data_IF_714552341789
#
_entry.id   IF_714552341789
#
_cell.length_a   1.000
_cell.length_b   1.000
_cell.length_c   1.000
_cell.angle_alpha   90.00
_cell.angle_beta   90.00
_cell.angle_gamma   90.00
#
_symmetry.space_group_name_H-M   'P 1'
#
loop_
_entity.id
_entity.type
_entity.pdbx_description
1 polymer ?
#
# COMPACT_ATOMS: atom_id res chain seq x y z
N UNK A 1 13.62 12.70 21.17
CA UNK A 1 12.78 11.55 22.16
C UNK A 1 13.93 10.34 22.33
N UNK A 2 14.20 10.70 23.97
CA UNK A 2 14.87 9.53 24.72
C UNK A 2 14.19 8.52 25.13
N UNK A 3 14.35 7.46 25.05
CA UNK A 3 13.46 6.05 25.02
C UNK A 3 14.56 5.43 26.11
N UNK A 4 14.85 4.93 27.39
CA UNK A 4 15.48 4.76 28.42
C UNK A 4 14.13 2.83 28.47
N UNK A 5 15.25 1.99 28.31
CA UNK A 5 14.00 0.54 28.95
C UNK A 5 14.04 0.54 30.59
N UNK A 6 12.82 0.20 31.10
CA UNK A 6 12.13 0.01 32.45
C UNK A 6 13.23 -0.99 33.00
N UNK A 7 14.32 -1.16 33.74
CA UNK A 7 14.83 -2.38 34.47
C UNK A 7 14.15 -2.21 35.57
N UNK A 8 13.77 -3.52 36.38
CA UNK A 8 13.49 -3.66 37.60
C UNK A 8 12.87 -5.33 37.64
N UNK A 9 13.22 -5.91 39.14
CA UNK A 9 12.29 -7.33 38.95
C UNK A 9 10.60 -7.47 38.82
N UNK A 10 9.77 -5.70 38.91
CA UNK A 10 8.66 -5.82 38.51
C UNK A 10 8.46 -5.57 37.04
N UNK A 11 9.43 -5.85 36.44
CA UNK A 11 9.06 -5.50 34.87
C UNK A 11 9.35 -6.47 33.84
N UNK A 12 8.36 -7.14 32.88
CA UNK A 12 8.63 -8.00 31.80
C UNK A 12 10.00 -8.05 31.09
N UNK A 13 11.01 -9.03 30.87
CA UNK A 13 12.00 -9.54 29.95
C UNK A 13 11.59 -8.92 28.77
N UNK A 14 10.20 -9.24 28.39
CA UNK A 14 9.47 -8.47 26.96
C UNK A 14 9.57 -7.34 27.10
N UNK A 15 9.63 -6.13 27.60
CA UNK A 15 9.87 -4.81 27.51
C UNK A 15 11.72 -4.50 27.31
N UNK A 16 12.53 -5.54 27.58
CA UNK A 16 13.94 -5.24 27.51
C UNK A 16 14.16 -5.89 25.95
N UNK A 17 13.53 -7.26 25.64
CA UNK A 17 13.50 -7.47 24.37
C UNK A 17 12.93 -6.83 23.24
N UNK A 18 12.09 -5.86 23.75
CA UNK A 18 11.32 -4.94 22.46
C UNK A 18 12.14 -3.56 22.55
N UNK A 19 12.80 -3.36 23.53
CA UNK A 19 13.53 -2.12 23.49
C UNK A 19 14.87 -3.00 22.69
N UNK A 20 15.45 -3.87 22.52
CA UNK A 20 16.57 -4.18 22.19
C UNK A 20 16.21 -4.66 20.23
N UNK A 21 15.34 -4.71 20.22
CA UNK A 21 14.49 -5.13 18.81
C UNK A 21 14.01 -3.61 18.16
N UNK A 22 14.03 -2.55 18.81
CA UNK A 22 13.65 -1.38 18.52
C UNK A 22 15.08 -0.94 17.92
N UNK A 23 15.95 -0.93 18.76
CA UNK A 23 17.32 -0.46 18.79
C UNK A 23 17.90 -1.13 17.17
N UNK A 24 17.98 -2.32 17.31
CA UNK A 24 18.67 -3.30 16.12
C UNK A 24 17.97 -3.11 14.70
N UNK A 25 16.03 -2.47 14.46
CA UNK A 25 15.86 -2.23 13.11
C UNK A 25 15.73 -0.65 12.88
N UNK A 26 15.85 -0.12 13.76
CA UNK A 26 15.96 1.29 13.48
C UNK A 26 17.65 1.58 12.95
N UNK A 27 18.73 1.11 13.45
CA UNK A 27 19.71 1.12 13.08
C UNK A 27 19.98 1.21 11.44
N UNK A 28 18.94 0.23 10.80
CA UNK A 28 18.87 0.22 9.70
C UNK A 28 18.17 0.87 8.76
N UNK A 29 17.07 0.87 9.34
CA UNK A 29 15.86 2.02 8.87
C UNK A 29 16.17 3.17 7.98
N UNK A 30 15.58 3.81 6.82
CA UNK A 30 16.13 5.06 6.29
C UNK A 30 14.67 5.59 5.97
N UNK A 31 15.00 6.73 5.18
CA UNK A 31 13.88 7.39 4.41
C UNK A 31 13.04 8.43 5.47
N UNK A 32 12.14 8.92 4.81
CA UNK A 32 11.17 9.60 5.32
C UNK A 32 9.90 9.60 6.15
N UNK A 33 9.81 7.89 6.03
CA UNK A 33 8.40 7.26 6.84
C UNK A 33 8.90 5.92 7.85
N UNK A 34 10.12 6.83 8.58
CA UNK A 34 10.84 6.44 9.61
C UNK A 34 11.52 7.18 10.81
N UNK A 35 11.27 7.44 12.20
CA UNK A 35 12.36 8.36 12.99
C UNK A 35 13.44 8.16 12.59
N UNK A 36 14.66 9.19 12.15
CA UNK A 36 16.08 9.31 12.56
C UNK A 36 16.78 8.95 14.06
N UNK A 37 17.48 7.88 13.72
CA UNK A 37 17.89 7.43 14.93
C UNK A 37 19.10 8.13 14.99
N UNK A 38 19.34 8.71 16.66
CA UNK A 38 20.25 9.91 16.87
C UNK A 38 21.69 9.59 16.93
N UNK A 39 21.50 8.92 18.66
CA UNK A 39 22.56 8.35 19.42
C UNK A 39 21.76 7.02 19.60
N UNK A 40 22.60 6.03 20.17
CA UNK A 40 21.88 4.91 21.48
C UNK A 40 23.55 4.44 21.86
N UNK A 41 22.82 3.71 23.98
CA UNK A 41 23.92 3.89 24.31
C UNK A 41 23.80 2.17 24.33
N UNK A 42 25.21 1.76 25.22
CA UNK A 42 25.65 0.60 25.10
C UNK A 42 24.15 -0.74 25.81
N UNK A 43 23.92 -1.44 25.74
CA UNK A 43 22.58 -2.67 25.81
C UNK A 43 23.00 -3.09 27.21
N UNK A 44 24.64 -3.20 27.01
CA UNK A 44 25.42 -4.23 28.17
C UNK A 44 25.30 -3.56 29.48
N UNK A 45 25.63 -1.93 29.26
CA UNK A 45 25.72 -0.47 30.30
C UNK A 45 24.85 0.14 30.69
N UNK A 46 24.42 0.96 29.82
CA UNK A 46 23.68 1.88 29.80
C UNK A 46 22.65 1.96 28.25
N UNK A 47 21.68 1.57 28.27
CA UNK A 47 20.75 1.23 27.29
C UNK A 47 19.80 2.81 27.09
N UNK A 48 20.19 3.13 26.16
CA UNK A 48 18.94 4.03 25.74
C UNK A 48 19.09 4.51 24.24
N UNK A 49 18.34 4.72 23.61
CA UNK A 49 17.79 5.09 22.29
C UNK A 49 17.03 6.70 22.14
N UNK A 50 18.18 7.31 21.23
CA UNK A 50 17.61 8.87 20.88
C UNK A 50 17.05 9.31 19.41
N UNK A 51 15.58 9.63 19.40
CA UNK A 51 15.47 9.50 17.77
C UNK A 51 14.89 10.71 17.84
N UNK A 52 14.76 11.41 16.71
CA UNK A 52 13.89 12.27 16.12
C UNK A 52 12.28 12.23 17.13
N UNK A 53 12.16 13.53 17.43
CA UNK A 53 10.86 13.88 17.38
C UNK A 53 9.73 14.36 16.92
N UNK A 54 8.83 13.59 16.97
CA UNK A 54 7.46 13.90 15.52
C UNK A 54 6.53 14.12 16.35
N UNK A 55 6.03 15.13 15.96
CA UNK A 55 4.64 15.43 17.07
C UNK A 55 3.62 15.82 16.67
N UNK A 56 3.14 15.73 15.75
CA UNK A 56 1.63 15.22 14.96
C UNK A 56 0.78 14.31 14.92
N UNK A 57 -0.10 14.26 15.54
CA UNK A 57 -0.79 13.31 16.10
C UNK A 57 -2.24 12.64 15.25
N UNK A 58 -1.92 13.30 13.96
CA UNK A 58 -3.20 13.20 13.05
C UNK A 58 -4.03 12.04 13.10
N UNK A 59 -3.49 10.76 12.54
CA UNK A 59 -4.19 10.02 12.49
C UNK A 59 -4.84 9.23 14.09
N UNK A 60 -3.90 9.58 14.99
CA UNK A 60 -4.68 9.35 16.15
C UNK A 60 -5.63 10.08 16.72
N UNK A 61 -5.69 11.34 16.35
CA UNK A 61 -7.28 12.26 16.53
C UNK A 61 -7.83 12.29 15.78
N UNK A 62 -7.57 11.72 14.29
CA UNK A 62 -8.71 11.31 13.46
C UNK A 62 -9.42 9.93 13.72
N UNK A 63 -8.78 9.31 13.94
CA UNK A 63 -9.42 7.75 14.65
C UNK A 63 -10.06 7.97 16.25
N UNK A 64 -10.33 8.91 16.75
CA UNK A 64 -10.78 9.02 18.21
C UNK A 64 -12.29 10.26 18.07
N UNK A 65 -12.00 10.65 17.00
CA UNK A 65 -12.65 12.09 16.16
C UNK A 65 -14.12 10.87 15.47
N UNK A 66 -13.28 9.69 14.85
CA UNK A 66 -13.95 9.24 13.36
C UNK A 66 -15.78 8.76 14.21
N UNK A 67 -16.64 8.94 13.09
CA UNK A 67 -16.38 8.59 11.76
C UNK A 67 -15.67 9.99 11.30
N UNK A 68 -14.93 10.15 10.22
CA UNK A 68 -14.41 11.29 9.35
C UNK A 68 -15.11 11.24 7.98
N UNK A 69 -14.64 12.45 7.43
CA UNK A 69 -15.26 12.90 5.93
C UNK A 69 -14.70 11.71 5.10
N UNK A 70 -14.84 11.34 3.98
CA UNK A 70 -14.56 10.34 2.84
C UNK A 70 -13.36 10.84 2.31
N UNK A 71 -13.06 11.55 2.43
CA UNK A 71 -11.83 12.64 1.79
C UNK A 71 -10.81 12.54 2.59
N UNK A 72 -11.22 12.90 3.88
CA UNK A 72 -10.37 12.77 4.88
C UNK A 72 -9.67 11.36 4.90
N UNK A 73 -10.58 10.67 4.86
CA UNK A 73 -10.17 8.88 5.10
C UNK A 73 -9.21 8.76 3.81
N UNK A 74 -9.73 9.15 3.06
CA UNK A 74 -8.86 8.37 1.83
C UNK A 74 -7.20 9.31 1.52
N UNK A 75 -7.19 10.46 2.02
CA UNK A 75 -5.98 11.09 2.02
C UNK A 75 -5.24 10.38 2.96
N UNK A 76 -5.40 10.26 4.77
CA UNK A 76 -5.58 9.68 5.44
C UNK A 76 -4.72 8.04 4.90
N UNK A 77 -5.07 7.21 4.15
CA UNK A 77 -4.92 5.97 4.00
C UNK A 77 -4.65 5.37 2.78
N UNK A 78 -4.56 6.81 2.12
CA UNK A 78 -3.35 6.64 1.36
C UNK A 78 -1.71 7.00 2.03
N UNK A 79 -1.79 7.93 2.30
CA UNK A 79 -0.57 8.01 3.26
C UNK A 79 -0.07 7.13 4.12
N UNK A 80 -0.74 6.02 4.71
CA UNK A 80 -1.26 5.54 5.82
C UNK A 80 -0.26 4.30 4.35
N UNK A 81 -0.53 4.00 3.88
CA UNK A 81 -0.26 2.73 3.22
C UNK A 81 1.10 3.23 2.36
N UNK A 82 1.18 3.80 1.97
CA UNK A 82 2.51 4.23 1.64
C UNK A 82 3.47 4.33 2.71
N UNK A 83 3.58 4.93 3.94
CA UNK A 83 4.52 5.06 4.55
C UNK A 83 4.70 3.55 4.80
N UNK A 84 4.11 2.29 5.09
CA UNK A 84 3.72 1.06 5.18
C UNK A 84 4.58 0.34 4.34
N UNK A 85 4.38 0.68 3.23
CA UNK A 85 5.18 0.02 1.34
C UNK A 85 6.15 0.05 1.86
N UNK A 86 6.81 1.83 2.17
CA UNK A 86 8.39 1.98 2.58
C UNK A 86 8.79 1.47 3.84
N UNK A 87 8.36 0.65 4.51
CA UNK A 87 9.19 0.21 5.53
C UNK A 87 8.77 -1.44 5.15
N UNK A 88 7.66 -2.14 4.32
CA UNK A 88 7.86 -3.39 3.90
C UNK A 88 9.16 -3.36 2.87
N UNK A 89 9.44 -2.59 1.95
CA UNK A 89 10.40 -2.32 0.85
C UNK A 89 12.29 -2.32 1.94
N UNK A 90 11.84 -2.22 3.23
CA UNK A 90 13.12 -2.63 3.89
C UNK A 90 13.52 -3.91 4.74
N UNK A 91 11.91 -4.85 4.35
CA UNK A 91 12.27 -6.31 4.54
C UNK A 91 11.65 -6.09 6.41
N UNK A 92 10.70 -4.55 6.53
CA UNK A 92 10.38 -4.75 8.30
C UNK A 92 8.97 -5.06 8.09
N UNK A 93 8.22 -5.94 8.82
CA UNK A 93 7.22 -5.68 9.22
C UNK A 93 6.76 -5.16 10.21
N UNK A 94 5.50 -4.31 10.65
CA UNK A 94 5.53 -3.61 11.73
C UNK A 94 5.20 -4.22 13.09
N UNK A 95 4.19 -5.13 12.74
CA UNK A 95 3.24 -5.86 13.69
C UNK A 95 2.38 -5.16 14.88
N UNK A 96 2.83 -4.27 14.98
CA UNK A 96 2.13 -3.11 16.24
C UNK A 96 1.36 -2.09 15.47
N UNK A 97 0.80 -1.90 14.33
CA UNK A 97 0.69 -0.90 13.54
C UNK A 97 -0.85 -0.56 13.88
N UNK A 98 -0.93 0.70 14.75
CA UNK A 98 -2.35 1.42 15.37
C UNK A 98 -2.02 2.97 15.02
N UNK A 99 -3.30 3.37 14.76
CA UNK A 99 -3.02 4.91 15.31
C UNK A 99 -2.46 5.75 15.70
N UNK A 100 -1.82 5.68 16.97
CA UNK A 100 -0.76 6.10 17.80
C UNK A 100 0.37 5.65 17.54
N UNK A 101 1.16 5.01 16.77
CA UNK A 101 2.08 4.64 16.25
C UNK A 101 2.61 5.43 14.77
N UNK A 102 1.67 5.87 14.61
CA UNK A 102 1.55 6.95 13.32
C UNK A 102 1.57 8.21 13.69
N UNK A 103 2.79 9.32 13.19
CA UNK A 103 2.66 10.63 13.09
C UNK A 103 3.01 10.86 11.66
N UNK A 104 2.51 12.57 11.89
CA UNK A 104 3.28 13.16 10.48
C UNK A 104 4.16 14.32 11.26
N UNK A 105 5.39 14.47 9.82
CA UNK A 105 6.13 15.61 9.83
C UNK A 105 5.04 16.72 9.10
N UNK A 106 5.93 18.04 9.06
CA UNK A 106 5.66 19.24 8.70
C UNK A 106 4.96 19.02 7.14
N UNK A 107 6.35 18.90 6.64
CA UNK A 107 5.60 18.37 5.28
C UNK A 107 4.46 17.17 5.17
N UNK A 108 3.99 16.55 5.50
CA UNK A 108 2.72 15.82 5.45
C UNK A 108 3.41 14.45 5.20
N UNK A 109 4.19 13.68 5.44
CA UNK A 109 4.62 12.58 5.45
C UNK A 109 4.39 12.09 6.31
N UNK A 110 3.29 10.63 6.57
CA UNK A 110 3.18 9.92 7.36
C UNK A 110 4.73 8.90 7.85
N UNK A 111 4.54 8.96 9.11
CA UNK A 111 6.02 8.21 9.71
C UNK A 111 5.41 7.67 10.92
N UNK A 112 6.04 5.83 10.48
CA UNK A 112 5.90 4.93 12.02
C UNK A 112 7.12 5.23 12.41
N UNK A 113 6.26 4.82 14.08
CA UNK A 113 6.89 5.16 15.14
C UNK A 113 6.98 2.96 16.42
N UNK A 114 7.87 3.09 16.54
CA UNK A 114 7.81 2.05 17.87
C UNK A 114 7.97 0.40 17.02
N UNK A 115 8.57 0.33 16.90
CA UNK A 115 9.58 -0.98 16.38
C UNK A 115 9.92 -2.25 17.17
N UNK A 116 9.53 -1.81 18.44
CA UNK A 116 9.39 -3.20 19.28
C UNK A 116 8.81 -4.48 19.04
N UNK A 117 8.21 -4.52 18.49
CA UNK A 117 7.01 -5.67 18.25
C UNK A 117 7.83 -5.86 16.61
N UNK A 118 8.22 -5.25 15.86
CA UNK A 118 8.51 -5.58 14.43
C UNK A 118 9.32 -6.70 14.58
N UNK A 119 9.56 -7.27 12.90
CA UNK A 119 9.80 -8.59 12.10
C UNK A 119 10.79 -8.27 11.26
N UNK A 120 12.39 -7.71 11.78
CA UNK A 120 13.19 -7.99 10.21
C UNK A 120 13.57 -8.78 9.45
N UNK A 121 13.46 -9.28 8.38
CA UNK A 121 13.52 -10.67 7.87
C UNK A 121 14.89 -11.26 7.78
N UNK A 122 16.27 -10.76 8.05
CA UNK A 122 17.29 -11.06 8.02
C UNK A 122 18.00 -10.59 9.36
N UNK A 123 16.92 -9.90 9.92
CA UNK A 123 17.59 -10.15 12.00
C UNK A 123 16.73 -11.49 12.33
N UNK A 124 17.94 -11.91 13.71
CA UNK A 124 16.24 -12.83 14.44
C UNK A 124 15.93 -12.60 15.10
N UNK A 125 14.37 -13.40 15.35
CA UNK A 125 13.43 -12.78 15.72
C UNK A 125 13.37 -13.13 17.47
N UNK A 126 13.22 -11.90 17.98
CA UNK A 126 14.08 -11.91 19.30
C UNK A 126 12.74 -12.25 20.49
N UNK A 127 11.67 -12.34 19.61
CA UNK A 127 10.24 -12.63 19.94
C UNK A 127 9.52 -13.95 19.92
N UNK A 128 10.37 -14.54 18.96
CA UNK A 128 10.03 -15.99 18.69
C UNK A 128 9.92 -17.29 20.15
N UNK A 129 11.16 -16.52 20.98
CA UNK A 129 10.90 -17.05 22.35
C UNK A 129 10.22 -16.42 23.65
N UNK A 130 9.70 -15.57 23.61
CA UNK A 130 9.18 -14.39 24.72
C UNK A 130 8.11 -14.49 24.50
N UNK A 131 6.88 -15.05 23.56
CA UNK A 131 6.05 -14.64 23.41
C UNK A 131 4.85 -15.75 24.45
N UNK A 132 5.21 -15.33 25.77
CA UNK A 132 4.00 -16.17 26.35
C UNK A 132 3.77 -15.34 27.51
N UNK A 133 1.89 -14.95 26.65
CA UNK A 133 1.22 -14.21 27.60
C UNK A 133 0.84 -11.99 27.54
N UNK A 134 0.32 -12.23 27.21
CA UNK A 134 -0.54 -10.91 27.29
C UNK A 134 -0.57 -9.86 26.67
N UNK A 135 0.08 -10.08 25.23
CA UNK A 135 -0.15 -8.19 24.69
C UNK A 135 -0.84 -8.51 23.08
N UNK A 136 -1.62 -8.97 23.44
CA UNK A 136 -2.52 -9.33 21.96
C UNK A 136 -3.84 -8.76 22.32
N UNK A 137 -4.46 -8.03 22.91
CA UNK A 137 -6.02 -7.48 23.44
C UNK A 137 -5.93 -5.82 22.31
N UNK A 138 -5.45 -5.86 21.10
CA UNK A 138 -5.53 -4.71 20.38
C UNK A 138 -6.64 -4.88 19.53
N UNK A 139 -6.97 -4.11 18.89
CA UNK A 139 -8.03 -4.52 17.61
C UNK A 139 -7.63 -4.49 16.73
N UNK A 140 -6.56 -4.19 16.11
CA UNK A 140 -5.72 -3.98 15.36
C UNK A 140 -5.12 -5.56 14.82
N UNK A 141 -4.76 -6.07 15.73
CA UNK A 141 -3.71 -7.45 15.59
C UNK A 141 -4.27 -8.09 14.84
N UNK A 142 -3.58 -9.08 13.55
CA UNK A 142 -4.28 -9.83 12.71
C UNK A 142 -4.28 -11.51 13.45
N UNK A 143 -5.48 -12.66 12.81
CA UNK A 143 -5.41 -13.36 13.50
C UNK A 143 -4.59 -14.38 13.59
N UNK A 144 -3.33 -14.52 12.25
CA UNK A 144 -2.25 -15.11 12.34
C UNK A 144 -1.23 -14.77 13.31
N UNK A 145 -1.16 -13.23 13.78
CA UNK A 145 0.02 -12.95 15.03
C UNK A 145 -0.65 -13.63 16.11
N UNK A 146 -2.13 -14.19 16.46
CA UNK A 146 -2.52 -14.86 17.62
C UNK A 146 -1.72 -16.66 17.59
N UNK A 147 -1.40 -16.71 16.44
CA UNK A 147 -1.06 -18.25 16.31
C UNK A 147 0.56 -18.30 16.12
N UNK A 148 1.45 -16.91 16.19
CA UNK A 148 2.57 -16.40 16.72
C UNK A 148 3.43 -16.40 15.24
N UNK A 149 2.51 -16.38 14.32
CA UNK A 149 3.52 -15.73 12.55
C UNK A 149 3.35 -14.06 12.57
N UNK A 150 4.95 -14.56 12.79
CA UNK A 150 5.26 -12.65 12.75
C UNK A 150 6.09 -12.33 11.12
N UNK A 151 6.31 -13.45 10.46
CA UNK A 151 6.91 -12.94 9.26
C UNK A 151 5.77 -12.68 8.07
N UNK A 152 4.64 -12.68 7.61
CA UNK A 152 3.86 -12.35 7.19
C UNK A 152 3.60 -11.01 7.26
N UNK A 153 3.89 -10.08 5.97
CA UNK A 153 3.70 -8.80 6.05
C UNK A 153 2.34 -8.54 5.73
N UNK A 154 1.48 -9.01 5.46
CA UNK A 154 -0.14 -9.18 5.58
C UNK A 154 -0.74 -9.07 6.66
N UNK A 155 0.35 -9.08 7.82
CA UNK A 155 -0.27 -9.02 9.02
C UNK A 155 -0.84 -7.67 9.28
N UNK A 156 0.36 -6.68 8.54
CA UNK A 156 0.20 -5.13 8.96
C UNK A 156 -1.13 -4.54 7.98
N UNK A 157 -1.39 -5.11 6.89
CA UNK A 157 -2.74 -5.02 5.60
C UNK A 157 -3.60 -5.05 6.42
N UNK A 158 -4.15 -6.20 7.78
CA UNK A 158 -5.15 -6.34 8.46
C UNK A 158 -5.24 -4.69 9.24
N UNK A 159 -4.04 -5.05 9.83
CA UNK A 159 -4.33 -3.64 10.41
C UNK A 159 -4.80 -2.39 9.92
N UNK A 160 -4.23 -1.88 8.90
CA UNK A 160 -4.85 -1.00 7.93
C UNK A 160 -6.17 -1.28 7.46
N UNK A 161 -6.63 -2.56 7.42
CA UNK A 161 -8.43 -2.98 7.42
C UNK A 161 -8.68 -1.79 8.52
N UNK A 162 -8.47 -2.57 9.85
CA UNK A 162 -9.05 -1.70 10.95
C UNK A 162 -9.13 -0.51 11.70
N UNK A 163 -7.82 -0.15 11.40
CA UNK A 163 -7.68 1.33 11.45
C UNK A 163 -8.55 1.70 10.03
N UNK A 164 -8.82 1.99 8.57
CA UNK A 164 -9.77 1.96 7.88
C UNK A 164 -11.13 1.77 8.56
N UNK A 165 -11.38 0.77 9.16
CA UNK A 165 -12.69 0.46 9.41
C UNK A 165 -13.39 1.42 10.46
N UNK A 166 -12.23 1.71 11.59
CA UNK A 166 -12.72 2.59 12.58
C UNK A 166 -12.82 4.25 12.33
N UNK A 167 -11.85 4.32 11.06
CA UNK A 167 -11.82 5.73 10.53
C UNK A 167 -13.34 6.25 9.90
N UNK A 168 -13.76 4.93 9.62
CA UNK A 168 -15.06 5.19 8.23
C UNK A 168 -16.46 4.70 9.45
N UNK A 169 -16.50 4.05 10.38
CA UNK A 169 -17.48 3.92 11.30
C UNK A 169 -17.73 4.32 12.34
N UNK A 170 -16.18 4.81 13.45
CA UNK A 170 -16.08 4.67 14.71
C UNK A 170 -16.30 3.95 15.82
N UNK A 171 -16.12 2.76 15.04
CA UNK A 171 -16.38 1.20 15.57
C UNK A 171 -15.30 0.68 14.95
N UNK A 172 -15.02 -0.31 16.54
CA UNK A 172 -13.73 -1.39 15.75
C UNK A 172 -15.10 -2.63 15.05
N UNK A 173 -13.82 -3.46 14.33
CA UNK A 173 -14.48 -4.29 13.18
C UNK A 173 -15.16 -6.24 13.89
N UNK A 174 -15.01 -6.01 15.49
CA UNK A 174 -15.40 -6.62 16.43
C UNK A 174 -15.70 -6.48 17.82
N UNK A 175 -15.80 -5.37 18.00
CA UNK A 175 -16.30 -4.58 18.99
C UNK A 175 -14.80 -4.11 19.75
N UNK A 176 -15.74 -3.46 21.51
CA UNK A 176 -14.33 -3.55 21.97
C UNK A 176 -13.47 -4.32 22.36
N UNK A 177 -12.33 -4.35 22.32
CA UNK A 177 -11.02 -5.05 23.12
C UNK A 177 -11.23 -5.72 24.20
N UNK A 178 -11.26 -6.63 24.20
CA UNK A 178 -11.92 -8.38 24.72
C UNK A 178 -11.06 -9.63 24.36
N UNK A 179 -11.54 -10.49 25.46
CA UNK A 179 -10.76 -11.57 24.93
C UNK A 179 -12.48 -12.06 23.86
N UNK A 180 -13.46 -11.95 24.23
CA UNK A 180 -14.69 -12.41 23.19
C UNK A 180 -13.95 -11.86 21.93
N UNK A 181 -13.54 -10.37 21.75
CA UNK A 181 -13.38 -9.62 20.40
C UNK A 181 -12.41 -10.67 19.40
N UNK A 182 -11.32 -10.91 20.50
CA UNK A 182 -10.22 -11.91 19.96
C UNK A 182 -10.79 -13.36 19.34
N UNK A 183 -11.88 -14.22 20.36
CA UNK A 183 -12.42 -15.36 18.91
C UNK A 183 -13.37 -14.91 18.38
N UNK A 184 -14.35 -13.86 18.83
CA UNK A 184 -14.66 -13.48 17.52
C UNK A 184 -14.04 -12.70 15.59
N UNK A 185 -12.42 -12.17 16.27
CA UNK A 185 -11.96 -12.35 15.28
C UNK A 185 -11.19 -13.75 14.66
N UNK A 186 -11.21 -14.30 14.82
CA UNK A 186 -10.51 -15.95 14.55
C UNK A 186 -11.86 -16.51 14.32
N UNK A 187 -13.00 -16.32 14.45
CA UNK A 187 -14.18 -17.77 14.04
C UNK A 187 -15.15 -16.64 12.81
N UNK A 188 -15.33 -15.76 12.78
CA UNK A 188 -15.80 -14.82 12.09
C UNK A 188 -15.74 -13.44 11.59
N UNK A 189 -16.54 -13.56 10.22
CA UNK A 189 -16.38 -12.11 9.75
C UNK A 189 -16.38 -10.81 10.50
N UNK A 190 -15.65 -9.60 9.76
CA UNK A 190 -16.63 -8.46 10.37
C UNK A 190 -18.02 -7.91 10.61
N UNK A 191 -18.18 -7.30 10.91
CA UNK A 191 -19.57 -6.68 10.62
C UNK A 191 -19.02 -5.79 9.65
N UNK A 192 -20.29 -5.81 8.64
CA UNK A 192 -19.61 -4.81 7.31
C UNK A 192 -19.95 -3.23 7.96
N UNK A 193 -19.26 -2.71 7.63
CA UNK A 193 -19.16 -1.13 7.43
C UNK A 193 -20.31 -0.45 7.78
N UNK A 194 -20.78 -0.94 6.30
CA UNK A 194 -22.43 0.13 6.20
C UNK A 194 -23.70 -0.23 7.24
N UNK A 195 -23.26 -1.36 7.95
CA UNK A 195 -24.29 -1.44 8.82
C UNK A 195 -24.30 -0.76 10.16
N UNK A 196 -22.81 -0.17 9.85
CA UNK A 196 -23.05 1.90 10.87
C UNK A 196 -23.33 2.66 10.36
N UNK A 197 -22.87 2.78 9.34
CA UNK A 197 -22.75 3.77 7.90
C UNK A 197 -23.25 3.42 6.56
N UNK A 198 -24.78 3.41 6.60
CA UNK A 198 -25.39 3.16 4.95
C UNK A 198 -25.08 3.67 4.12
N UNK A 199 -24.67 4.50 3.95
CA UNK A 199 -24.20 6.00 3.13
C UNK A 199 -22.33 5.54 2.56
N UNK A 200 -21.66 4.89 3.12
CA UNK A 200 -20.06 4.16 2.78
C UNK A 200 -20.40 3.80 1.43
N UNK A 201 -19.47 4.26 0.58
CA UNK A 201 -19.27 3.90 -0.66
C UNK A 201 -19.28 1.90 -1.06
N UNK A 202 -19.66 1.14 -1.85
CA UNK A 202 -19.53 0.12 -1.58
C UNK A 202 -17.86 -0.09 -2.07
N UNK A 203 -17.25 0.61 -2.52
CA UNK A 203 -15.85 0.13 -3.18
C UNK A 203 -14.83 0.44 -1.71
N UNK A 204 -15.19 1.25 -1.13
CA UNK A 204 -14.62 1.45 0.22
C UNK A 204 -14.78 0.41 1.14
N UNK A 205 -15.92 0.01 1.34
CA UNK A 205 -16.54 -1.59 2.38
C UNK A 205 -16.01 -2.37 1.61
N UNK A 206 -15.85 -2.69 0.31
CA UNK A 206 -14.92 -3.56 -0.46
C UNK A 206 -13.40 -3.97 -0.38
N UNK A 207 -12.97 -2.89 -0.16
CA UNK A 207 -10.91 -2.61 0.06
C UNK A 207 -11.03 -3.10 1.68
N UNK A 208 -11.94 -2.22 3.18
CA UNK A 208 -11.57 -3.01 4.48
C UNK A 208 -11.99 -3.92 4.47
N UNK A 209 -13.23 -4.72 4.50
CA UNK A 209 -13.09 -6.17 4.25
C UNK A 209 -12.12 -6.83 3.44
N UNK A 210 -11.75 -6.81 2.42
CA UNK A 210 -11.02 -7.33 2.02
C UNK A 210 -9.39 -7.18 2.72
N UNK A 211 -9.60 -6.13 3.23
CA UNK A 211 -7.87 -6.35 4.19
C UNK A 211 -8.35 -7.20 5.70
N UNK A 212 -9.36 -7.30 5.72
CA UNK A 212 -10.14 -7.98 6.96
C UNK A 212 -10.44 -9.21 7.07
N UNK A 213 -9.95 -10.37 5.55
CA UNK A 213 -10.00 -11.26 6.00
C UNK A 213 -9.53 -12.39 6.75
N UNK A 214 -10.22 -13.22 7.38
CA UNK A 214 -9.31 -13.78 8.50
C UNK A 214 -8.21 -14.89 7.83
N UNK A 215 -7.96 -15.30 6.04
CA UNK A 215 -6.58 -15.91 5.78
C UNK A 215 -5.80 -14.74 5.07
N UNK A 216 -4.57 -14.52 5.24
CA UNK A 216 -3.72 -13.22 4.77
C UNK A 216 -3.76 -13.60 3.61
N UNK A 217 -3.76 -15.23 2.34
CA UNK A 217 -3.66 -15.25 1.27
C UNK A 217 -5.00 -14.90 0.47
N UNK A 218 -6.03 -14.14 1.18
CA UNK A 218 -7.31 -13.44 0.62
C UNK A 218 -7.71 -11.72 0.64
N UNK A 219 -6.44 -11.75 1.29
CA UNK A 219 -5.97 -10.01 1.69
C UNK A 219 -5.01 -9.10 0.13
N UNK A 220 -5.18 -8.22 0.41
CA UNK A 220 -3.96 -7.60 -0.42
C UNK A 220 -2.58 -8.08 -0.73
N UNK A 221 -1.55 -8.33 -1.21
CA UNK A 221 -0.60 -8.59 -1.51
C UNK A 221 0.43 -7.46 -0.98
N UNK A 222 0.28 -6.30 -1.13
CA UNK A 222 0.84 -4.96 -0.63
C UNK A 222 0.28 -3.52 -0.29
N UNK A 223 1.00 -2.54 0.58
CA UNK A 223 -0.11 -1.96 0.69
C UNK A 223 -0.27 -0.70 0.23
N UNK A 224 0.72 -0.93 -1.12
CA UNK A 224 0.68 -0.22 -2.84
C UNK A 224 -0.55 -0.34 -3.32
N UNK A 225 -0.80 -1.56 -3.38
CA UNK A 225 -2.16 -1.80 -4.18
C UNK A 225 -3.49 -1.08 -3.26
N UNK A 226 -3.52 -1.57 -1.81
CA UNK A 226 -4.27 -0.49 -1.54
C UNK A 226 -4.61 1.03 -1.39
N UNK A 227 -3.55 1.59 -1.16
CA UNK A 227 -2.88 3.04 -1.70
C UNK A 227 -3.60 3.07 -3.42
N UNK A 228 -3.36 2.15 -4.23
CA UNK A 228 -3.65 3.02 -5.53
C UNK A 228 -5.30 2.57 -4.99
N UNK A 229 -5.97 1.94 -4.96
CA UNK A 229 -6.93 1.68 -5.07
C UNK A 229 -7.78 2.63 -4.20
N UNK A 230 -7.40 3.34 -3.25
CA UNK A 230 -8.24 4.53 -2.56
C UNK A 230 -8.27 5.51 -3.10
N UNK A 231 -6.80 6.11 -3.80
CA UNK A 231 -6.66 7.15 -4.85
C UNK A 231 -7.51 6.81 -6.30
N UNK A 232 -7.59 5.79 -6.65
CA UNK A 232 -8.80 5.61 -8.05
C UNK A 232 -9.80 4.66 -7.65
N UNK A 233 -10.87 4.99 -7.10
CA UNK A 233 -12.52 4.28 -6.47
C UNK A 233 -12.64 3.52 -7.78
N UNK A 234 -12.80 4.17 -9.04
CA UNK A 234 -13.07 3.53 -9.94
C UNK A 234 -12.67 2.34 -10.49
N UNK A 235 -11.12 2.23 -10.22
CA UNK A 235 -10.41 0.68 -10.48
C UNK A 235 -10.82 -0.48 -9.52
N UNK A 236 -11.69 -0.04 -8.53
CA UNK A 236 -12.27 -1.15 -7.08
C UNK A 236 -13.17 -2.44 -7.67
N UNK A 237 -12.93 -3.11 -8.00
CA UNK A 237 -14.26 -4.17 -8.39
C UNK A 237 -14.67 -4.52 -6.99
N UNK A 238 -16.00 -4.10 -7.28
CA UNK A 238 -17.12 -3.81 -5.81
C UNK A 238 -17.94 -5.50 -6.49
N UNK A 239 -17.35 -6.61 -5.15
CA UNK A 239 -17.61 -7.62 -4.78
C UNK A 239 -19.28 -7.96 -4.04
N UNK A 240 -19.33 -9.37 -3.55
CA UNK A 240 -20.19 -9.47 -2.68
C UNK A 240 -19.74 -9.01 -1.33
N UNK A 241 -18.53 -8.41 -1.16
CA UNK A 241 -18.29 -7.77 -0.08
C UNK A 241 -18.79 -6.27 0.62
N UNK A 242 -18.45 -5.66 -1.25
CA UNK A 242 -18.87 -4.37 -1.29
C UNK A 242 -20.28 -3.76 -0.74
N UNK A 243 -21.32 -5.25 -1.50
CA UNK A 243 -22.69 -4.85 -1.29
C UNK A 243 -23.46 -5.61 0.27
N UNK A 244 -22.91 -6.08 0.67
CA UNK A 244 -23.24 -6.48 2.24
C UNK A 244 -24.01 -5.41 3.11
N UNK A 245 -24.93 -5.22 3.49
CA UNK A 245 -25.33 -4.66 4.51
C UNK A 245 -25.94 -4.76 5.56
N UNK A 246 -25.91 -6.19 5.86
CA UNK A 246 -26.85 -7.42 6.79
C UNK A 246 -25.61 -8.32 7.71
N UNK A 247 -25.73 -7.98 8.93
CA UNK A 247 -25.02 -8.76 9.84
C UNK A 247 -24.82 -10.25 9.35
N UNK A 248 -23.55 -10.74 9.44
CA UNK A 248 -23.76 -12.29 9.04
C UNK A 248 -24.29 -13.15 10.03
N UNK A 249 -25.13 -14.49 9.15
CA UNK A 249 -26.22 -15.00 9.30
C UNK A 249 -26.03 -15.73 10.19
N UNK A 250 -26.53 -16.66 11.44
CA UNK A 250 -26.11 -17.50 12.52
C UNK A 250 -25.34 -18.52 11.82
N UNK A 251 -26.16 -18.99 10.14
CA UNK A 251 -25.39 -20.30 9.98
C UNK A 251 -23.97 -20.20 9.54
N UNK A 252 -23.91 -19.04 9.48
CA UNK A 252 -22.42 -18.42 8.68
C UNK A 252 -21.51 -18.38 10.06
N UNK A 253 -22.33 -17.78 11.19
CA UNK A 253 -21.42 -17.62 12.44
C UNK A 253 -21.08 -18.99 13.07
N UNK A 254 -21.88 -19.97 12.45
CA UNK A 254 -21.72 -21.32 13.56
C UNK A 254 -20.23 -22.23 12.27
N UNK A 255 -20.34 -22.14 11.28
CA UNK A 255 -19.64 -22.10 10.59
C UNK A 255 -17.92 -22.02 10.40
N UNK A 256 -18.18 -20.45 10.51
CA UNK A 256 -17.08 -19.57 11.14
C UNK A 256 -16.37 -20.29 11.98
N UNK A 257 -17.04 -20.62 13.46
CA UNK A 257 -17.03 -20.80 14.50
C UNK A 257 -16.05 -22.35 14.49
N UNK A 258 -16.81 -23.60 13.38
CA UNK A 258 -15.98 -24.68 13.22
C UNK A 258 -14.69 -25.03 12.39
N UNK A 259 -14.94 -23.50 11.83
CA UNK A 259 -13.73 -23.38 10.86
C UNK A 259 -12.50 -23.05 11.66
N UNK A 260 -12.71 -21.99 12.65
CA UNK A 260 -11.79 -21.92 13.41
C UNK A 260 -11.03 -22.17 14.51
N UNK A 261 -11.60 -24.05 14.89
CA UNK A 261 -11.31 -24.66 16.05
C UNK A 261 -9.99 -25.52 14.86
N UNK A 262 -10.24 -25.54 13.44
CA UNK A 262 -9.42 -26.54 12.90
C UNK A 262 -8.26 -25.81 11.60
N UNK A 263 -8.57 -24.75 11.90
CA UNK A 263 -7.58 -23.62 11.52
C UNK A 263 -6.46 -23.83 11.56
N UNK A 264 -5.48 -24.75 11.24
CA UNK A 264 -4.05 -24.74 11.01
C UNK A 264 -3.71 -23.33 10.52
N UNK A 265 -2.62 -22.58 10.93
CA UNK A 265 -2.10 -21.67 10.44
C UNK A 265 -1.08 -22.03 9.98
N UNK A 266 -0.16 -22.45 9.18
CA UNK A 266 0.96 -22.90 8.58
C UNK A 266 1.96 -21.90 9.15
N UNK A 267 3.07 -22.50 9.93
CA UNK A 267 4.06 -21.87 10.24
C UNK A 267 5.25 -22.05 8.91
N UNK A 268 4.81 -22.43 7.82
CA UNK A 268 6.35 -22.09 7.04
C UNK A 268 6.35 -21.11 6.89
N UNK A 269 7.83 -20.49 6.71
CA UNK A 269 8.21 -19.16 6.73
C UNK A 269 7.48 -18.67 5.49
N UNK A 270 6.76 -17.62 5.51
CA UNK A 270 6.07 -16.57 4.31
C UNK A 270 6.94 -16.46 3.75
N UNK A 271 7.01 -16.40 2.53
CA UNK A 271 7.99 -16.04 1.55
C UNK A 271 8.33 -14.30 1.58
N UNK A 272 9.74 -14.48 1.23
CA UNK A 272 10.27 -13.38 2.28
C UNK A 272 9.91 -11.60 1.78
N UNK A 273 9.14 -11.15 2.83
CA UNK A 273 8.58 -9.89 2.36
C UNK A 273 9.09 -9.47 0.98
N UNK A 274 10.36 -9.17 0.86
CA UNK A 274 11.20 -8.81 -0.69
C UNK A 274 10.43 -9.74 -1.84
N UNK A 275 9.89 -10.88 -1.72
CA UNK A 275 9.75 -11.44 -2.92
C UNK A 275 8.53 -11.47 -3.44
N UNK A 276 7.51 -10.79 -1.89
CA UNK A 276 6.05 -10.68 -2.30
C UNK A 276 5.99 -8.85 -2.68
N UNK A 277 7.00 -8.32 -2.10
CA UNK A 277 7.21 -6.67 -2.70
C UNK A 277 7.49 -6.21 -4.32
N UNK A 278 7.95 -7.47 -4.74
CA UNK A 278 8.08 -7.62 -6.55
C UNK A 278 6.75 -7.72 -7.08
N UNK A 279 5.85 -8.68 -6.48
CA UNK A 279 4.71 -9.46 -6.82
C UNK A 279 3.83 -8.78 -6.91
N UNK A 280 3.90 -7.10 -7.24
CA UNK A 280 2.78 -6.56 -7.54
C UNK A 280 3.08 -4.90 -8.02
N UNK A 281 4.24 -5.48 -9.44
CA UNK A 281 4.91 -3.97 -9.67
C UNK A 281 3.80 -2.88 -10.33
N UNK A 282 3.66 -1.37 -9.61
CA UNK A 282 3.31 -0.47 -10.36
C UNK A 282 4.04 -0.12 -11.99
N UNK A 283 3.35 -0.68 -12.72
CA UNK A 283 3.82 -0.51 -14.56
C UNK A 283 2.92 1.36 -14.69
N UNK A 284 3.66 2.47 -14.77
CA UNK A 284 3.27 3.82 -15.39
C UNK A 284 3.59 3.73 -16.96
N UNK A 285 2.22 3.29 -17.82
CA UNK A 285 2.73 3.18 -19.69
C UNK A 285 1.81 5.04 -19.82
N UNK A 286 3.46 5.63 -20.31
CA UNK A 286 2.94 6.76 -20.44
C UNK A 286 2.58 7.02 -22.68
N UNK A 287 1.57 7.61 -22.66
CA UNK A 287 1.01 7.55 -23.95
C UNK A 287 1.03 8.97 -24.56
N UNK A 288 1.56 9.35 -25.61
CA UNK A 288 1.42 10.36 -26.44
C UNK A 288 0.31 9.77 -27.29
N UNK A 289 -0.77 10.74 -26.94
CA UNK A 289 -2.10 10.72 -28.03
C UNK A 289 -2.48 11.52 -29.15
N UNK A 290 -1.60 12.45 -29.13
CA UNK A 290 -1.27 13.31 -30.48
C UNK A 290 -0.33 13.01 -30.94
N UNK A 291 0.65 12.09 -31.25
CA UNK A 291 1.71 11.72 -32.32
C UNK A 291 2.00 10.60 -31.96
N UNK A 292 1.21 9.30 -31.73
CA UNK A 292 1.24 7.53 -31.46
C UNK A 292 1.24 7.08 -32.58
N UNK A 293 2.13 6.65 -33.43
CA UNK A 293 1.60 6.27 -34.65
C UNK A 293 1.22 4.29 -34.55
N UNK A 294 0.31 4.12 -35.22
CA UNK A 294 -0.27 2.57 -34.97
C UNK A 294 0.78 1.68 -34.87
N UNK A 295 2.31 1.82 -35.12
CA UNK A 295 3.24 0.97 -34.67
C UNK A 295 3.72 1.07 -33.98
N UNK A 296 3.84 2.21 -32.68
CA UNK A 296 4.41 2.73 -31.97
C UNK A 296 3.36 2.05 -30.83
N UNK A 297 1.94 2.26 -30.84
CA UNK A 297 0.45 2.02 -30.20
C UNK A 297 1.11 -0.10 -30.43
N UNK A 298 1.18 -0.40 -31.00
CA UNK A 298 1.37 -1.77 -30.62
C UNK A 298 2.74 -2.10 -30.00
N UNK A 299 3.54 -1.42 -30.82
CA UNK A 299 4.74 -1.84 -29.99
C UNK A 299 4.76 -2.00 -28.42
N UNK A 300 4.48 -0.75 -27.65
CA UNK A 300 3.52 -0.50 -26.41
C UNK A 300 2.79 -1.19 -25.76
N UNK A 301 1.77 -1.76 -26.63
CA UNK A 301 0.85 -2.70 -25.97
C UNK A 301 1.37 -4.53 -25.45
N UNK A 302 2.32 -4.35 -27.18
CA UNK A 302 3.34 -5.88 -26.65
C UNK A 302 3.88 -5.60 -25.56
N UNK A 303 4.80 -4.90 -25.43
CA UNK A 303 5.46 -4.47 -24.12
C UNK A 303 4.63 -4.77 -22.68
N UNK A 304 3.98 -3.97 -22.62
CA UNK A 304 2.55 -4.29 -21.54
C UNK A 304 2.32 -5.51 -21.62
N UNK A 305 1.76 -6.44 -22.59
CA UNK A 305 1.56 -7.20 -22.56
C UNK A 305 2.59 -8.58 -21.76
N UNK A 306 3.56 -8.25 -22.37
CA UNK A 306 4.61 -9.12 -21.85
C UNK A 306 4.89 -8.98 -20.31
N UNK A 307 5.01 -7.76 -19.98
CA UNK A 307 5.40 -7.35 -18.44
C UNK A 307 4.06 -8.07 -17.61
N UNK A 308 2.42 -7.92 -18.38
CA UNK A 308 1.30 -8.70 -17.61
C UNK A 308 1.50 -9.67 -17.90
N UNK A 309 2.24 -10.89 -18.41
CA UNK A 309 2.31 -12.01 -18.45
C UNK A 309 3.58 -12.93 -17.52
N UNK A 310 4.88 -11.73 -17.43
CA UNK A 310 5.82 -12.25 -16.07
C UNK A 310 5.62 -11.85 -14.94
N UNK A 311 5.03 -10.72 -15.04
CA UNK A 311 4.13 -10.39 -13.56
C UNK A 311 2.77 -10.50 -13.56
N UNK A 312 2.22 -11.53 -13.20
CA UNK A 312 0.16 -11.23 -12.99
C UNK A 312 -0.14 -10.70 -12.15
N UNK A 313 0.53 -10.31 -10.97
CA UNK A 313 -0.30 -9.04 -10.11
C UNK A 313 0.29 -7.89 -10.23
N UNK A 314 1.23 -7.32 -11.16
CA UNK A 314 1.56 -5.96 -11.40
C UNK A 314 0.02 -5.20 -12.17
N UNK A 315 0.00 -4.25 -11.75
CA UNK A 315 -1.26 -2.81 -12.34
C UNK A 315 -0.58 -1.65 -12.95
N UNK A 316 -1.65 -1.50 -13.95
CA UNK A 316 -0.81 -0.50 -14.97
C UNK A 316 -1.76 0.75 -14.92
N UNK A 317 -1.20 2.08 -15.22
CA UNK A 317 -1.73 2.97 -15.04
C UNK A 317 -1.33 3.48 -16.65
N UNK A 318 -2.06 4.08 -17.32
CA UNK A 318 -1.94 4.83 -18.70
C UNK A 318 -2.22 6.33 -18.43
N UNK A 319 -0.53 6.94 -18.46
CA UNK A 319 -0.90 8.35 -18.37
C UNK A 319 -1.00 9.11 -19.79
N UNK A 320 -1.42 10.32 -20.00
CA UNK A 320 -1.68 11.01 -21.01
C UNK A 320 -1.33 12.43 -20.39
N UNK A 321 0.01 12.94 -21.43
CA UNK A 321 -0.21 14.61 -20.33
C UNK A 321 -0.81 15.23 -21.90
N UNK A 322 -1.71 16.64 -21.30
CA UNK A 322 -2.16 17.62 -21.66
C UNK A 322 -1.04 18.80 -21.88
N UNK A 323 -0.65 19.32 -22.82
CA UNK A 323 0.29 20.47 -23.07
C UNK A 323 -0.51 21.45 -22.49
N UNK A 324 0.35 22.69 -22.50
CA UNK A 324 -0.42 23.96 -21.90
C UNK A 324 -1.11 24.30 -22.84
N UNK A 325 -0.54 24.44 -24.53
CA UNK A 325 -1.13 24.62 -25.21
C UNK A 325 -2.31 24.43 -25.84
N UNK A 326 -2.56 23.56 -25.31
CA UNK A 326 -4.73 22.84 -25.69
C UNK A 326 -5.68 23.09 -24.69
N UNK A 327 -4.99 23.95 -23.63
CA UNK A 327 -5.96 24.66 -22.51
C UNK A 327 -6.88 25.91 -22.75
N UNK A 328 -7.03 26.23 -24.23
CA UNK A 328 -7.53 27.26 -24.55
C UNK A 328 -9.04 27.33 -25.07
N UNK A 329 -9.80 26.99 -23.89
CA UNK A 329 -11.29 27.46 -23.93
C UNK A 329 -11.43 27.69 -22.14
N UNK A 330 -11.88 28.81 -21.58
CA UNK A 330 -12.50 28.65 -20.35
C UNK A 330 -13.94 28.44 -20.36
N UNK A 331 -14.38 26.87 -20.08
CA UNK A 331 -15.51 26.78 -19.95
C UNK A 331 -16.27 25.34 -20.16
N UNK A 332 -14.79 24.27 -21.00
CA UNK A 332 -14.91 23.01 -20.94
C UNK A 332 -13.86 21.86 -20.47
N UNK A 333 -13.59 22.67 -19.19
CA UNK A 333 -12.52 22.24 -18.30
C UNK A 333 -12.80 20.34 -18.22
N UNK A 334 -14.11 19.83 -18.46
CA UNK A 334 -14.22 18.14 -18.31
C UNK A 334 -14.53 17.35 -19.78
N UNK A 335 -14.34 18.08 -20.88
CA UNK A 335 -14.67 17.02 -21.98
C UNK A 335 -13.30 16.91 -22.96
N UNK A 336 -12.09 17.76 -22.74
CA UNK A 336 -10.53 17.05 -23.13
C UNK A 336 -10.19 16.10 -22.11
N UNK A 337 -10.52 15.94 -21.11
CA UNK A 337 -9.95 14.85 -20.33
C UNK A 337 -10.64 13.49 -20.42
N UNK A 338 -12.46 13.81 -21.06
CA UNK A 338 -13.52 12.47 -21.02
C UNK A 338 -12.64 11.65 -22.42
N UNK A 339 -12.22 12.72 -23.50
CA UNK A 339 -12.33 12.21 -24.57
C UNK A 339 -11.13 11.76 -24.64
N UNK A 340 -9.85 11.75 -23.87
CA UNK A 340 -8.23 11.23 -24.08
C UNK A 340 -8.85 10.12 -23.57
N UNK A 341 -9.57 9.93 -22.40
CA UNK A 341 -9.62 8.69 -20.99
C UNK A 341 -10.46 7.73 -22.15
N UNK A 342 -11.25 8.08 -23.18
CA UNK A 342 -11.86 7.28 -23.95
C UNK A 342 -11.06 6.51 -24.84
N UNK A 343 -9.57 7.14 -25.60
CA UNK A 343 -8.99 7.30 -26.37
C UNK A 343 -8.19 6.04 -25.89
N UNK A 344 -7.98 6.41 -24.66
CA UNK A 344 -6.95 5.06 -23.95
C UNK A 344 -7.31 4.13 -23.70
N UNK A 345 -9.13 3.99 -23.49
CA UNK A 345 -9.25 2.89 -23.05
C UNK A 345 -9.86 2.18 -24.16
N UNK A 346 -9.84 2.61 -25.65
CA UNK A 346 -10.05 1.89 -26.98
C UNK A 346 -8.21 1.21 -27.23
N UNK A 347 -7.68 2.18 -26.80
CA UNK A 347 -6.27 1.77 -27.12
C UNK A 347 -5.97 0.39 -26.51
N UNK A 348 -5.95 0.37 -25.25
CA UNK A 348 -5.55 -0.52 -24.17
C UNK A 348 -6.94 -1.33 -24.45
N UNK A 349 -7.80 -1.90 -24.62
CA UNK A 349 -9.13 -2.66 -25.14
C UNK A 349 -8.35 -4.35 -25.22
N UNK A 350 -7.12 -4.50 -26.32
CA UNK A 350 -6.76 -5.80 -27.17
C UNK A 350 -5.75 -5.89 -25.62
N UNK A 351 -5.62 -5.37 -24.85
CA UNK A 351 -4.43 -6.14 -23.48
C UNK A 351 -5.31 -6.79 -22.67
N UNK A 352 -6.73 -7.03 -22.62
CA UNK A 352 -7.77 -7.51 -21.66
C UNK A 352 -7.80 -8.01 -20.37
N UNK A 353 -7.04 -6.71 -19.65
CA UNK A 353 -6.52 -6.40 -18.54
C UNK A 353 -7.53 -5.60 -17.87
N UNK A 354 -8.44 -6.82 -16.89
CA UNK A 354 -9.42 -6.22 -16.07
C UNK A 354 -9.80 -5.18 -15.07
N UNK A 355 -10.16 -4.40 -14.70
CA UNK A 355 -10.13 -3.91 -13.26
C UNK A 355 -10.11 -4.77 -12.62
N UNK A 356 -9.07 -4.58 -11.44
CA UNK A 356 -8.80 -3.10 -10.82
C UNK A 356 -6.89 -2.67 -11.58
N UNK A 357 -6.43 -4.14 -12.34
CA UNK A 357 -5.20 -3.69 -12.86
C UNK A 357 -4.99 -2.73 -13.84
N UNK A 358 -5.64 -2.42 -14.72
CA UNK A 358 -5.76 -0.87 -15.33
C UNK A 358 -6.32 0.47 -14.67
N UNK A 359 -5.69 1.44 -14.89
CA UNK A 359 -6.27 3.22 -14.44
C UNK A 359 -5.67 3.78 -15.82
N UNK A 360 -6.52 4.99 -15.88
CA UNK A 360 -6.28 5.53 -17.15
C UNK A 360 -6.13 6.90 -15.92
N UNK A 361 -5.12 7.62 -16.42
CA UNK A 361 -4.87 9.13 -16.07
C UNK A 361 -4.40 10.05 -16.39
N UNK A 362 -5.37 11.30 -16.45
CA UNK A 362 -4.89 13.02 -17.79
C UNK A 362 -4.32 13.67 -16.85
N UNK A 363 -3.39 13.96 -17.08
CA UNK A 363 -2.58 14.83 -16.25
C UNK A 363 -1.76 16.51 -17.15
N UNK A 364 -2.38 17.74 -16.59
CA UNK A 364 -1.89 18.95 -17.05
C UNK A 364 -0.40 19.12 -17.55
N UNK A 365 0.12 19.56 -18.07
CA UNK A 365 1.49 20.16 -18.01
C UNK A 365 2.81 19.53 -18.98
N UNK A 366 4.07 19.69 -18.59
CA UNK A 366 5.26 19.57 -19.57
C UNK A 366 5.32 17.74 -19.19
N UNK A 367 5.19 17.11 -20.42
CA UNK A 367 5.02 15.78 -20.61
C UNK A 367 6.17 15.33 -19.43
N UNK A 368 7.69 15.30 -19.99
CA UNK A 368 8.49 14.64 -18.94
C UNK A 368 8.40 15.09 -17.43
N UNK A 369 8.13 16.53 -17.12
CA UNK A 369 8.16 16.44 -15.19
C UNK A 369 6.54 15.89 -15.25
N UNK A 370 5.43 15.97 -15.43
CA UNK A 370 4.39 15.36 -15.05
C UNK A 370 4.32 14.08 -15.14
N UNK A 371 5.33 13.07 -16.11
CA UNK A 371 5.73 11.86 -15.57
C UNK A 371 6.42 11.21 -14.56
N UNK A 372 7.41 12.06 -14.32
CA UNK A 372 8.50 11.92 -13.19
C UNK A 372 7.63 12.07 -12.05
N UNK A 373 7.12 12.93 -12.01
CA UNK A 373 6.65 13.49 -10.85
C UNK A 373 5.12 12.77 -10.34
N UNK A 374 4.40 11.75 -11.26
CA UNK A 374 3.14 11.22 -11.27
C UNK A 374 4.14 9.80 -10.56
N UNK A 375 5.05 9.50 -11.24
CA UNK A 375 6.16 8.17 -10.84
C UNK A 375 6.62 8.53 -9.34
N UNK A 376 7.13 9.28 -9.11
CA UNK A 376 7.77 9.52 -7.80
C UNK A 376 6.32 9.50 -6.75
N UNK A 377 5.62 10.17 -6.51
CA UNK A 377 4.41 10.40 -6.07
C UNK A 377 3.77 9.08 -5.81
N UNK A 378 3.34 8.16 -6.52
CA UNK A 378 2.22 7.08 -6.65
C UNK A 378 3.87 5.73 -6.83
N UNK A 379 4.99 5.77 -6.23
CA UNK A 379 5.86 4.70 -5.94
C UNK A 379 5.97 4.02 -7.24
N UNK A 380 5.96 4.36 -8.50
CA UNK A 380 5.89 3.19 -9.43
C UNK A 380 7.17 3.22 -10.05
N UNK A 381 7.22 1.33 -10.23
CA UNK A 381 8.15 0.38 -10.43
C UNK A 381 9.16 0.50 -11.70
N UNK A 382 8.45 1.03 -12.51
CA UNK A 382 8.41 0.69 -13.64
C UNK A 382 7.61 1.68 -15.05
N UNK A 383 8.36 2.49 -15.43
CA UNK A 383 7.76 3.45 -16.85
C UNK A 383 8.36 2.95 -17.95
N UNK A 384 7.21 2.69 -19.07
CA UNK A 384 6.81 2.06 -20.12
C UNK A 384 6.71 3.86 -21.00
N UNK A 385 7.61 4.21 -21.59
CA UNK A 385 7.21 5.28 -22.61
C UNK A 385 7.79 5.08 -24.44
N UNK A 386 7.19 5.72 -25.10
CA UNK A 386 7.73 5.43 -26.45
C UNK A 386 8.78 6.15 -27.04
N UNK A 387 9.41 6.07 -27.83
CA UNK A 387 10.43 6.81 -28.45
C UNK A 387 10.32 7.08 -30.09
N UNK A 388 10.24 8.12 -30.34
CA UNK A 388 9.77 9.23 -31.28
C UNK A 388 11.62 9.25 -32.05
N UNK A 389 11.19 8.38 -33.53
CA UNK A 389 13.00 8.64 -34.69
C UNK A 389 12.33 9.82 -35.37
N UNK A 390 12.35 11.02 -35.00
CA UNK A 390 12.47 12.04 -36.29
C UNK A 390 13.56 11.94 -37.21
N UNK A 391 12.97 11.94 -37.91
CA UNK A 391 13.57 11.68 -39.93
C UNK A 391 15.22 12.02 -39.86
N UNK A 392 15.84 12.81 -39.02
CA UNK A 392 17.34 13.28 -39.59
C UNK A 392 18.12 12.88 -38.24
N UNK A 393 18.03 12.31 -37.29
CA UNK A 393 18.95 11.81 -36.14
C UNK A 393 18.97 10.97 -35.82
N UNK A 394 19.17 9.52 -36.39
CA UNK A 394 17.92 7.96 -35.98
C UNK A 394 19.04 7.39 -34.84
N UNK A 395 19.38 8.03 -33.82
CA UNK A 395 19.99 7.49 -32.41
C UNK A 395 19.81 7.97 -31.88
N UNK A 396 19.12 9.39 -31.43
CA UNK A 396 19.17 9.03 -29.93
C UNK A 396 17.43 9.57 -29.53
N UNK A 397 17.32 9.28 -28.40
CA UNK A 397 16.11 9.10 -27.45
C UNK A 397 15.01 10.15 -27.88
N UNK A 398 13.43 10.38 -28.12
CA UNK A 398 13.00 11.59 -28.49
C UNK A 398 13.09 12.46 -26.81
N UNK A 399 13.26 13.83 -27.19
CA UNK A 399 13.38 14.71 -26.19
C UNK A 399 12.41 14.20 -24.59
N UNK A 400 11.08 14.09 -24.48
CA UNK A 400 10.35 13.35 -23.57
C UNK A 400 11.30 12.06 -23.26
N UNK A 401 11.32 11.21 -23.74
CA UNK A 401 11.70 9.78 -23.46
C UNK A 401 13.39 9.49 -22.53
N UNK A 402 14.24 10.77 -23.49
CA UNK A 402 15.44 10.93 -22.50
C UNK A 402 15.17 11.73 -21.30
N UNK A 403 14.54 12.60 -21.13
CA UNK A 403 14.20 13.77 -20.27
C UNK A 403 13.47 12.31 -18.67
N UNK A 404 12.64 12.04 -18.94
CA UNK A 404 12.52 10.71 -18.30
C UNK A 404 13.17 10.04 -17.83
N UNK A 405 13.93 9.02 -18.60
CA UNK A 405 15.03 7.90 -18.52
C UNK A 405 15.80 8.69 -17.60
N UNK A 406 16.62 10.11 -17.90
CA UNK A 406 17.34 11.06 -16.74
C UNK A 406 16.98 11.34 -15.76
N UNK A 407 15.96 11.16 -15.85
CA UNK A 407 14.79 12.00 -14.20
C UNK A 407 13.92 11.00 -13.19
N UNK A 408 13.80 10.10 -13.68
CA UNK A 408 13.50 9.00 -13.23
C UNK A 408 14.26 8.28 -11.90
N UNK A 409 13.45 8.50 -10.88
CA UNK A 409 13.76 7.42 -9.39
C UNK A 409 13.67 6.09 -9.81
N UNK A 410 12.75 5.73 -10.60
CA UNK A 410 12.84 4.22 -10.75
C UNK A 410 12.80 3.22 -12.63
N UNK A 411 12.71 2.44 -12.59
CA UNK A 411 13.09 1.77 -13.76
C UNK A 411 12.84 2.50 -15.26
N UNK A 412 13.33 2.22 -16.22
CA UNK A 412 12.55 2.91 -17.45
C UNK A 412 12.64 1.79 -18.74
N UNK A 413 11.61 1.54 -19.20
CA UNK A 413 11.54 1.03 -20.58
C UNK A 413 11.44 2.03 -21.69
N UNK A 414 11.90 2.11 -22.81
CA UNK A 414 11.90 2.89 -23.91
C UNK A 414 11.67 1.72 -24.69
N UNK A 415 10.53 1.70 -25.59
CA UNK A 415 9.85 1.26 -26.91
C UNK A 415 10.33 1.81 -27.86
N UNK A 416 10.57 1.40 -29.00
CA UNK A 416 10.90 1.85 -30.52
C UNK A 416 9.92 0.52 -31.06
N UNK A 417 9.77 0.85 -32.46
CA UNK A 417 9.63 0.44 -33.72
C UNK A 417 10.60 -0.52 -33.94
N UNK A 418 10.12 -1.91 -34.47
CA UNK A 418 11.39 -2.41 -35.40
C UNK A 418 11.33 -2.49 -36.72
N UNK A 419 11.71 -1.54 -37.51
CA UNK A 419 12.10 -1.35 -38.99
C UNK A 419 11.88 -3.10 -39.79
N UNK A 420 10.84 -3.00 -40.89
CA UNK A 420 11.34 -3.56 -41.45
C UNK A 420 12.53 -3.17 -42.24
N UNK A 421 13.26 -4.30 -42.02
CA UNK A 421 14.72 -4.21 -43.39
C UNK A 421 13.58 -4.68 -44.35
N UNK A 422 13.61 -3.99 -45.58
CA UNK A 422 13.86 -4.21 -46.70
C UNK A 422 14.82 -4.79 -46.90
N UNK A 423 14.65 -5.91 -47.33
CA UNK A 423 15.52 -6.37 -48.22
C UNK A 423 15.54 -5.95 -49.49
#
# INVERSE_FOLDING_TARGET
ILKVPKLGLDHPASSLVAFENELRILERLRGPHVPRLVASGDLRARPYLIMERIEDEALAQAAQRAPVELDVLRDLGVRLCRALQALHHQNVIHLDLKPSNVRNRAGGEMVLIDFGMAHHAQLPDLHDAAFGEEEGTTPYIAPEQLHHVRSDSRSDIYAIGAILYQLATGHYPFGRPNLLSLAKRLAMPPLPPRCHRPELPAWLQEIILRCLETRPERRFATAKEIAHLLAHPEAVHVGARGHRTRPPGWWQRLRGWQRSVFQKFDKQPAPRPYERLTTSPHVLVALDLGHCSEALGEALRRAVRRLARSEPHSYFTCLSVLPPQERTQPGAATAPDVARQAVMRNWAQPLRLAPPRLVFQVLPGDPARAIVDYARQHQVDLIVVGAYASSALRQHLGSVSAAVAAQASCSVTVVRTRRDIKK
#
